data_IF_281807498637
#
_entry.id   IF_281807498637
#
_cell.length_a   1.000
_cell.length_b   1.000
_cell.length_c   1.000
_cell.angle_alpha   90.00
_cell.angle_beta   90.00
_cell.angle_gamma   90.00
#
_symmetry.space_group_name_H-M   'P 1'
#
loop_
_entity.id
_entity.type
_entity.pdbx_description
1 polymer ?
#
# COMPACT_ATOMS: atom_id res chain seq x y z
N UNK A 1 -5.78 -24.57 10.76
CA UNK A 1 -5.97 -23.84 10.23
C UNK A 1 -6.43 -22.97 8.40
N UNK A 2 -7.27 -23.39 8.08
CA UNK A 2 -7.53 -22.90 6.58
C UNK A 2 -7.40 -21.75 6.24
N UNK A 3 -6.17 -21.52 5.03
CA UNK A 3 -6.30 -19.94 4.79
C UNK A 3 -7.11 -19.25 3.72
N UNK A 4 -8.27 -20.30 3.50
CA UNK A 4 -9.52 -20.26 2.76
C UNK A 4 -10.68 -19.21 3.58
N UNK A 5 -10.95 -18.96 4.76
CA UNK A 5 -12.28 -18.92 5.04
C UNK A 5 -12.23 -17.20 5.41
N UNK A 6 -10.87 -16.73 5.27
CA UNK A 6 -11.40 -15.40 5.37
C UNK A 6 -10.84 -14.50 3.75
N UNK A 7 -11.51 -13.69 3.26
CA UNK A 7 -11.49 -12.56 2.55
C UNK A 7 -10.18 -11.54 2.53
N UNK A 8 -9.18 -11.39 1.38
CA UNK A 8 -8.21 -10.74 1.48
C UNK A 8 -8.19 -9.35 2.66
N UNK A 9 -9.48 -8.86 2.29
CA UNK A 9 -9.70 -7.57 2.76
C UNK A 9 -9.71 -7.40 4.54
N UNK A 10 -10.61 -8.38 5.02
CA UNK A 10 -10.59 -9.07 6.61
C UNK A 10 -9.06 -9.69 7.12
N UNK A 11 -8.17 -10.33 6.80
CA UNK A 11 -6.69 -10.92 6.42
C UNK A 11 -6.05 -8.90 6.88
N UNK A 12 -6.19 -8.13 5.71
CA UNK A 12 -5.54 -6.86 5.73
C UNK A 12 -5.80 -6.03 7.08
N UNK A 13 -6.78 -5.94 7.00
CA UNK A 13 -8.12 -5.34 8.42
C UNK A 13 -7.23 -6.41 9.85
N UNK A 14 -6.77 -6.97 9.47
CA UNK A 14 -6.25 -7.83 11.00
C UNK A 14 -5.68 -6.95 11.57
N UNK A 15 -5.45 -6.46 12.76
CA UNK A 15 -4.57 -5.47 14.00
C UNK A 15 -3.51 -6.04 14.33
N UNK A 16 -2.65 -7.37 13.93
CA UNK A 16 -1.36 -7.90 13.76
C UNK A 16 -0.88 -7.80 11.98
N UNK A 17 -1.60 -7.87 11.34
CA UNK A 17 -1.13 -7.57 9.57
C UNK A 17 -0.70 -5.99 9.91
N UNK A 18 -2.11 -5.06 10.24
CA UNK A 18 -1.98 -3.79 10.21
C UNK A 18 -0.67 -2.96 10.68
N UNK A 19 -0.41 -3.84 12.01
CA UNK A 19 0.80 -3.57 12.86
C UNK A 19 2.22 -3.80 12.16
N UNK A 20 2.36 -4.91 11.55
CA UNK A 20 3.37 -5.52 10.89
C UNK A 20 3.81 -4.26 9.64
N UNK A 21 2.34 -4.32 8.90
CA UNK A 21 3.33 -2.98 8.11
C UNK A 21 3.52 -1.71 8.48
N UNK A 22 2.89 -0.72 9.47
CA UNK A 22 2.80 -0.21 10.39
C UNK A 22 4.45 -0.53 10.85
N UNK A 23 4.85 -1.31 11.68
CA UNK A 23 6.42 -1.88 11.53
C UNK A 23 7.58 -1.66 10.24
N UNK A 24 6.99 -2.24 9.42
CA UNK A 24 7.71 -2.62 7.89
C UNK A 24 7.96 -0.83 7.64
N UNK A 25 7.10 -0.24 7.44
CA UNK A 25 6.86 1.10 6.69
C UNK A 25 8.19 2.22 7.98
N UNK A 26 8.04 1.82 8.98
CA UNK A 26 9.31 2.66 10.08
C UNK A 26 10.23 2.46 9.60
N UNK A 27 10.56 0.49 9.33
CA UNK A 27 11.73 0.07 9.24
C UNK A 27 12.33 0.54 7.77
N UNK A 28 11.53 0.34 6.94
CA UNK A 28 11.91 0.57 5.15
C UNK A 28 12.47 2.44 5.28
N UNK A 29 11.93 3.18 6.17
CA UNK A 29 12.40 4.52 6.22
C UNK A 29 13.53 4.70 6.92
N UNK A 30 14.03 4.00 7.10
CA UNK A 30 15.17 4.15 8.70
C UNK A 30 16.66 4.58 8.04
N UNK A 31 16.98 4.23 6.99
CA UNK A 31 18.00 4.81 5.64
C UNK A 31 16.95 5.72 4.80
N UNK A 32 16.36 6.31 4.94
CA UNK A 32 15.56 7.09 4.14
C UNK A 32 16.85 8.87 4.39
N UNK A 33 17.49 8.91 3.67
CA UNK A 33 18.52 10.75 3.91
C UNK A 33 17.90 11.65 3.48
N UNK A 34 16.81 11.98 2.92
CA UNK A 34 15.72 12.86 2.45
C UNK A 34 14.43 12.64 2.28
N UNK A 35 13.64 13.93 2.38
CA UNK A 35 12.09 13.52 2.05
C UNK A 35 11.54 13.29 0.56
N UNK A 36 12.94 13.03 -0.41
CA UNK A 36 12.14 12.38 -1.73
C UNK A 36 12.70 11.06 -1.17
N UNK A 37 13.62 10.55 -0.64
CA UNK A 37 13.44 8.97 -0.47
C UNK A 37 13.19 8.31 0.51
N UNK A 38 11.83 9.09 1.26
CA UNK A 38 10.82 8.91 2.47
C UNK A 38 9.30 8.51 2.08
N UNK A 39 8.66 7.16 2.39
CA UNK A 39 7.55 6.74 2.36
C UNK A 39 6.63 7.32 3.19
N UNK A 40 5.59 7.81 3.42
CA UNK A 40 4.90 8.19 4.46
C UNK A 40 3.76 6.85 4.33
N UNK A 41 3.02 6.39 3.75
CA UNK A 41 1.88 5.98 3.67
C UNK A 41 2.14 4.77 2.65
N UNK A 42 0.83 3.69 2.55
CA UNK A 42 0.32 2.67 1.76
C UNK A 42 -0.55 2.72 1.89
N UNK A 43 -1.03 1.99 0.53
CA UNK A 43 -1.97 1.51 0.60
C UNK A 43 -2.28 0.24 0.59
N UNK A 44 -3.11 -0.63 1.46
CA UNK A 44 -3.18 -2.62 1.62
C UNK A 44 -3.84 -2.51 0.18
N UNK A 45 -3.25 -3.49 -1.14
CA UNK A 45 -4.39 -3.44 -1.99
C UNK A 45 -4.87 -4.71 -1.72
N UNK A 46 -6.14 -5.42 -1.97
CA UNK A 46 -7.18 -6.67 -2.07
C UNK A 46 -6.93 -7.61 -3.39
N UNK A 47 -6.50 -6.40 -4.27
CA UNK A 47 -7.14 -7.29 -5.63
C UNK A 47 -5.33 -6.92 -6.05
N UNK A 48 -4.22 -8.10 -6.17
CA UNK A 48 -2.91 -8.25 -7.06
C UNK A 48 -3.03 -7.14 -8.20
N UNK A 49 -2.33 -6.40 -8.92
CA UNK A 49 -1.69 -6.00 -10.45
C UNK A 49 -2.26 -7.46 -11.71
N UNK A 50 -2.80 -7.08 -12.31
CA UNK A 50 -3.95 -7.41 -12.95
C UNK A 50 -2.58 -7.05 -14.34
N UNK A 51 -2.37 -8.80 -15.08
CA UNK A 51 -1.40 -8.66 -16.70
C UNK A 51 -3.20 -8.26 -17.56
N UNK A 52 -4.01 -8.82 -17.64
CA UNK A 52 -4.63 -8.36 -18.79
C UNK A 52 -5.34 -7.04 -18.87
N UNK A 53 -4.99 -6.46 -17.95
CA UNK A 53 -5.59 -5.07 -17.76
C UNK A 53 -4.15 -4.02 -17.80
N UNK A 54 -3.15 -4.69 -18.00
CA UNK A 54 -1.96 -3.86 -18.51
C UNK A 54 -1.21 -3.13 -17.04
N UNK A 55 -1.51 -3.85 -15.94
CA UNK A 55 -0.94 -3.41 -14.86
C UNK A 55 0.72 -4.32 -14.67
N UNK A 56 0.91 -5.26 -15.33
CA UNK A 56 2.02 -5.87 -15.27
C UNK A 56 2.32 -6.27 -16.56
N UNK A 57 3.90 -6.68 -16.81
CA UNK A 57 4.15 -6.61 -18.05
C UNK A 57 4.14 -8.35 -18.33
N UNK A 58 3.93 -8.95 -19.41
CA UNK A 58 4.33 -10.30 -19.52
C UNK A 58 5.65 -10.93 -18.60
N UNK A 59 6.66 -10.01 -18.90
CA UNK A 59 7.74 -10.43 -17.78
C UNK A 59 7.82 -10.05 -16.47
N UNK A 60 6.41 -9.48 -15.93
CA UNK A 60 6.42 -9.31 -14.61
C UNK A 60 6.76 -8.24 -14.12
N UNK A 61 6.99 -7.28 -14.51
CA UNK A 61 7.37 -5.59 -14.91
C UNK A 61 6.11 -4.87 -14.25
N UNK A 62 5.94 -4.45 -13.02
CA UNK A 62 4.70 -3.11 -12.65
C UNK A 62 4.61 -2.21 -14.01
N UNK A 63 3.68 -2.00 -14.68
CA UNK A 63 3.32 -0.57 -15.42
C UNK A 63 2.92 0.53 -14.77
N UNK A 64 3.81 1.04 -14.18
CA UNK A 64 3.41 2.40 -13.37
C UNK A 64 2.61 3.24 -14.33
N UNK A 65 2.33 3.40 -15.28
CA UNK A 65 1.28 4.23 -15.76
C UNK A 65 -0.39 3.73 -16.15
N UNK A 66 -0.32 2.18 -16.24
CA UNK A 66 -1.26 1.62 -16.05
C UNK A 66 -1.91 1.80 -14.60
N UNK A 67 -1.41 1.18 -13.92
CA UNK A 67 -1.21 1.22 -12.14
C UNK A 67 -2.11 2.73 -12.42
N UNK A 68 -1.44 3.43 -12.22
CA UNK A 68 -1.66 4.90 -11.82
C UNK A 68 -3.22 5.25 -12.14
N UNK A 69 -3.16 5.25 -13.55
CA UNK A 69 -4.44 5.42 -14.49
C UNK A 69 -5.69 4.05 -13.52
N UNK A 70 -5.40 3.10 -14.07
CA UNK A 70 -6.93 2.18 -13.00
C UNK A 70 -6.78 2.47 -11.69
N UNK A 71 -5.96 2.55 -10.98
CA UNK A 71 -6.01 3.20 -9.70
C UNK A 71 -6.24 4.03 -9.34
N UNK A 72 -6.56 5.05 -9.67
CA UNK A 72 -6.38 6.46 -9.54
C UNK A 72 -7.24 6.62 -8.22
N UNK A 73 -8.03 6.01 -8.11
CA UNK A 73 -9.09 6.34 -6.80
C UNK A 73 -8.33 5.75 -5.44
N UNK A 74 -7.26 4.97 -5.53
CA UNK A 74 -6.81 4.70 -4.07
C UNK A 74 -5.99 5.84 -4.31
N UNK A 75 -5.10 6.00 -5.05
CA UNK A 75 -4.20 7.29 -4.73
C UNK A 75 -5.00 8.37 -4.38
N UNK A 76 -6.20 9.06 -4.86
CA UNK A 76 -6.79 9.66 -4.32
C UNK A 76 -7.58 9.90 -2.70
N UNK A 77 -7.67 8.37 -2.49
CA UNK A 77 -7.76 8.48 -0.83
C UNK A 77 -6.75 8.06 -0.22
N UNK A 78 -5.29 7.85 -0.48
CA UNK A 78 -4.08 8.01 -0.10
C UNK A 78 -4.06 9.62 0.12
N UNK A 79 -4.15 10.62 -0.36
CA UNK A 79 -4.49 12.20 -0.09
C UNK A 79 -5.13 12.54 -0.22
N UNK A 80 -5.93 12.00 0.35
CA UNK A 80 -7.15 12.50 0.86
C UNK A 80 -6.92 13.37 2.38
N UNK A 81 -7.66 14.54 2.81
CA UNK A 81 -7.94 14.89 3.59
C UNK A 81 -9.06 14.00 5.00
N UNK A 82 -9.43 13.60 4.47
CA UNK A 82 -9.96 11.97 5.32
C UNK A 82 -8.70 11.18 5.42
N UNK A 83 -8.83 11.31 6.76
CA UNK A 83 -7.39 9.85 7.12
C UNK A 83 -7.47 8.72 7.53
N UNK A 84 -9.00 8.77 7.66
CA UNK A 84 -9.59 7.07 8.51
C UNK A 84 -9.74 6.38 7.13
N UNK A 85 -9.05 5.55 6.98
CA UNK A 85 -9.19 4.38 6.20
C UNK A 85 -8.70 3.31 6.42
N UNK A 86 -9.33 1.84 6.75
CA UNK A 86 -9.01 0.67 7.00
C UNK A 86 -7.91 -0.14 6.81
N UNK A 87 -7.57 0.23 4.84
CA UNK A 87 -6.70 -0.40 4.16
C UNK A 87 -5.24 0.80 4.19
N UNK A 88 -5.46 2.03 4.80
CA UNK A 88 -3.73 2.55 4.47
C UNK A 88 -3.20 2.84 5.40
N UNK A 89 -2.37 2.51 5.87
CA UNK A 89 -0.91 3.00 7.18
C UNK A 89 -0.08 3.87 6.69
N UNK A 90 -0.39 4.29 7.90
CA UNK A 90 0.30 6.35 7.25
C UNK A 90 1.26 5.91 8.93
N UNK A 91 2.51 6.57 8.57
CA UNK A 91 3.29 7.00 9.79
C UNK A 91 3.56 8.24 9.84
N UNK A 92 3.67 8.64 10.47
CA UNK A 92 4.34 10.29 11.26
C UNK A 92 5.73 10.52 10.41
N UNK A 93 5.42 11.78 9.96
CA UNK A 93 6.68 12.29 8.81
C UNK A 93 6.98 12.89 10.27
N UNK A 94 8.13 12.58 10.49
CA UNK A 94 9.22 12.92 11.55
C UNK A 94 9.76 13.91 10.87
N UNK A 95 9.08 15.33 11.17
CA UNK A 95 9.36 16.74 10.39
C UNK A 95 10.80 16.64 11.32
N UNK A 96 12.03 16.59 11.03
CA UNK A 96 13.29 17.31 11.11
C UNK A 96 13.40 18.69 11.08
#
# INVERSE_FOLDING_TARGET
MKLTEHSAEEILQHPKIQHWFKQFLIEFNKDATGSSNRVAMLYLMTEAPHLDLGEVTDKGNLNQSNILKRRSNLVDALYSKVTEHSLIIRIPTLNN
#
